data_IF_776694412484
#
_entry.id   IF_776694412484
#
_cell.length_a   1.000
_cell.length_b   1.000
_cell.length_c   1.000
_cell.angle_alpha   90.00
_cell.angle_beta   90.00
_cell.angle_gamma   90.00
#
_symmetry.space_group_name_H-M   'P 1'
#
loop_
_entity.id
_entity.type
_entity.pdbx_description
1 polymer ?
#
# COMPACT_ATOMS: atom_id res chain seq x y z
N UNK A 1 9.42 -11.12 -13.98
CA UNK A 1 9.72 -9.67 -13.15
C UNK A 1 9.93 -10.48 -11.75
N UNK A 2 9.84 -9.20 -11.17
CA UNK A 2 10.31 -9.43 -9.83
C UNK A 2 9.61 -8.07 -9.25
N UNK A 3 8.84 -9.05 -7.82
CA UNK A 3 8.24 -7.96 -6.86
C UNK A 3 9.09 -7.55 -5.63
N UNK A 4 9.11 -6.34 -5.60
CA UNK A 4 9.69 -5.90 -4.19
C UNK A 4 8.76 -5.16 -3.20
N UNK A 5 9.29 -5.56 -2.57
CA UNK A 5 8.55 -4.54 -0.95
C UNK A 5 9.43 -4.67 0.19
N UNK A 6 8.99 -3.09 0.33
CA UNK A 6 9.97 -3.05 1.80
C UNK A 6 9.51 -2.23 2.78
N UNK A 7 8.92 -2.52 4.00
CA UNK A 7 7.81 -2.18 5.14
C UNK A 7 8.65 -1.25 6.18
N UNK A 8 8.22 -0.21 6.52
CA UNK A 8 8.42 0.39 7.57
C UNK A 8 7.64 1.72 8.56
N UNK A 9 8.12 1.21 9.70
CA UNK A 9 7.07 1.92 10.79
C UNK A 9 7.22 3.76 10.56
N UNK A 10 6.59 4.73 11.29
CA UNK A 10 6.18 6.15 11.37
C UNK A 10 7.58 6.17 11.62
N UNK A 11 8.67 6.05 12.62
CA UNK A 11 9.85 6.14 12.96
C UNK A 11 10.79 5.86 11.90
N UNK A 12 10.49 5.78 10.73
CA UNK A 12 11.33 5.24 9.69
C UNK A 12 12.09 4.06 9.63
N UNK A 13 11.84 3.41 11.03
CA UNK A 13 12.59 1.63 11.11
C UNK A 13 12.31 1.14 10.31
N UNK A 14 13.26 0.27 9.46
CA UNK A 14 12.86 -1.13 8.96
C UNK A 14 12.00 -1.93 9.48
N UNK A 15 11.44 -2.36 9.17
CA UNK A 15 10.83 -3.88 9.60
C UNK A 15 10.89 -4.88 9.28
N UNK A 16 10.70 -5.14 7.34
CA UNK A 16 10.78 -6.05 6.78
C UNK A 16 10.71 -5.84 5.22
N UNK A 17 11.65 -6.41 4.68
CA UNK A 17 12.08 -6.73 3.12
C UNK A 17 11.75 -8.13 2.83
N UNK A 18 11.24 -7.64 1.58
CA UNK A 18 10.32 -9.02 0.75
C UNK A 18 10.38 -8.69 -0.92
N UNK A 19 11.12 -10.25 -1.29
CA UNK A 19 11.25 -9.96 -3.00
C UNK A 19 10.68 -11.39 -2.97
N UNK A 20 9.68 -11.66 -4.76
CA UNK A 20 8.66 -12.35 -5.13
C UNK A 20 9.33 -12.52 -6.34
N UNK A 21 9.76 -13.95 -7.08
CA UNK A 21 9.42 -13.79 -8.27
C UNK A 21 8.18 -14.35 -9.25
N UNK A 22 7.70 -13.47 -10.32
CA UNK A 22 6.78 -14.13 -10.74
C UNK A 22 6.86 -13.95 -12.20
N UNK A 23 5.84 -15.48 -12.68
CA UNK A 23 6.43 -15.82 -14.00
C UNK A 23 5.60 -14.98 -15.22
N UNK A 24 5.48 -14.82 -16.28
CA UNK A 24 4.81 -14.13 -17.11
C UNK A 24 5.52 -12.70 -17.92
N UNK A 25 4.72 -12.61 -18.79
CA UNK A 25 5.09 -11.39 -19.69
C UNK A 25 4.02 -10.15 -19.27
N UNK A 26 4.22 -9.51 -18.25
CA UNK A 26 3.29 -8.64 -17.50
C UNK A 26 3.86 -7.04 -17.89
N UNK A 27 2.84 -6.32 -18.25
CA UNK A 27 3.39 -4.74 -18.49
C UNK A 27 3.58 -4.64 -17.22
N UNK A 28 4.33 -3.32 -16.78
CA UNK A 28 4.84 -2.74 -15.97
C UNK A 28 3.86 -2.01 -15.02
N UNK A 29 2.65 -1.30 -15.16
CA UNK A 29 1.40 -1.29 -14.66
C UNK A 29 1.10 -2.46 -13.60
N UNK A 30 0.89 -3.84 -14.46
CA UNK A 30 0.38 -5.00 -13.83
C UNK A 30 1.55 -5.64 -12.93
N UNK A 31 2.99 -5.51 -13.13
CA UNK A 31 3.69 -5.27 -11.97
C UNK A 31 3.97 -4.95 -10.85
N UNK A 32 3.71 -3.42 -10.90
CA UNK A 32 3.64 -2.74 -9.88
C UNK A 32 2.16 -3.02 -9.10
N UNK A 33 0.90 -3.38 -9.62
CA UNK A 33 -0.44 -3.51 -8.90
C UNK A 33 -0.15 -4.84 -8.21
N UNK A 34 0.56 -5.63 -8.89
CA UNK A 34 1.17 -7.20 -8.24
C UNK A 34 2.08 -6.90 -6.83
N UNK A 35 2.88 -6.24 -6.98
CA UNK A 35 3.52 -5.71 -5.98
C UNK A 35 3.05 -4.68 -4.62
N UNK A 36 1.94 -3.73 -5.12
CA UNK A 36 0.70 -3.62 -3.91
C UNK A 36 0.22 -4.96 -3.25
N UNK A 37 -0.88 -5.75 -3.92
CA UNK A 37 -1.22 -6.58 -3.73
C UNK A 37 -0.14 -7.23 -2.54
N UNK A 38 1.23 -7.35 -2.73
CA UNK A 38 1.83 -8.70 -2.20
C UNK A 38 2.61 -7.70 -1.20
N UNK A 39 2.40 -6.65 -0.85
CA UNK A 39 3.06 -5.39 -0.15
C UNK A 39 2.01 -5.36 1.45
N UNK A 40 0.36 -5.40 0.54
CA UNK A 40 -0.78 -5.24 1.42
C UNK A 40 -0.80 -6.47 2.32
N UNK A 41 -0.60 -7.82 1.55
CA UNK A 41 -0.70 -9.03 2.03
C UNK A 41 0.32 -9.12 3.43
N UNK A 42 1.44 -8.65 3.07
CA UNK A 42 2.41 -8.36 4.28
C UNK A 42 1.91 -7.67 5.26
N UNK A 43 1.57 -6.87 5.01
CA UNK A 43 1.01 -5.67 6.12
C UNK A 43 0.04 -6.22 6.91
N UNK A 44 -1.25 -6.90 5.96
CA UNK A 44 -2.24 -7.88 7.17
C UNK A 44 -1.65 -8.79 7.73
N UNK A 45 -0.72 -9.82 7.37
CA UNK A 45 0.21 -10.46 7.81
C UNK A 45 0.43 -10.19 9.59
N UNK A 46 1.19 -9.09 9.11
CA UNK A 46 1.82 -8.17 10.12
C UNK A 46 1.20 -7.31 11.17
N UNK A 47 -0.71 -7.46 10.87
CA UNK A 47 -1.46 -6.81 11.98
C UNK A 47 -1.29 -5.53 11.76
N UNK A 48 -0.62 -4.68 10.42
CA UNK A 48 -0.95 -3.62 10.34
C UNK A 48 -2.28 -3.56 8.68
N UNK A 49 -3.34 -2.84 9.12
CA UNK A 49 -4.56 -3.12 8.74
C UNK A 49 -4.78 -1.75 7.69
N UNK A 50 -3.86 -0.87 7.92
CA UNK A 50 -4.53 0.33 7.22
C UNK A 50 -2.44 0.90 6.71
N UNK A 51 -2.05 0.52 6.46
CA UNK A 51 -0.11 0.66 5.19
C UNK A 51 -1.05 1.91 4.67
N UNK A 52 0.30 2.68 4.67
CA UNK A 52 0.45 3.90 3.71
C UNK A 52 1.03 3.40 2.44
N UNK A 53 0.66 3.19 1.31
CA UNK A 53 1.62 2.52 0.40
C UNK A 53 2.42 3.22 -0.57
N UNK A 54 3.46 3.35 -0.52
CA UNK A 54 4.17 4.44 -1.31
C UNK A 54 4.62 3.52 -3.14
N UNK A 55 4.15 4.58 -3.70
CA UNK A 55 4.59 3.99 -5.21
C UNK A 55 5.06 4.98 -6.61
N UNK A 56 5.61 4.28 -7.42
CA UNK A 56 6.44 5.05 -8.35
C UNK A 56 5.69 5.26 -9.70
N UNK A 57 4.56 4.19 -9.56
CA UNK A 57 3.84 4.33 -11.01
C UNK A 57 2.29 5.51 -10.54
N UNK A 58 2.41 6.58 -11.60
CA UNK A 58 1.27 7.34 -11.30
C UNK A 58 0.06 6.78 -11.73
N UNK A 59 -0.06 6.04 -12.69
CA UNK A 59 -1.47 5.27 -13.37
C UNK A 59 -1.97 4.22 -12.48
N UNK A 60 -1.05 3.62 -11.38
CA UNK A 60 -1.37 2.64 -10.48
C UNK A 60 -2.22 3.43 -9.37
N UNK A 61 -1.65 4.35 -9.26
CA UNK A 61 -2.26 5.27 -7.71
C UNK A 61 -3.22 5.93 -8.24
N UNK A 62 -3.59 6.28 -9.75
CA UNK A 62 -4.50 7.15 -10.17
C UNK A 62 -5.76 6.27 -10.07
N UNK A 63 -5.79 4.77 -10.92
CA UNK A 63 -6.45 3.51 -10.29
C UNK A 63 -6.92 2.72 -9.00
N UNK A 64 -5.68 3.30 -7.91
CA UNK A 64 -6.32 2.56 -6.71
C UNK A 64 -7.43 3.88 -6.09
N UNK A 65 -6.66 5.03 -6.16
CA UNK A 65 -7.60 6.25 -5.73
C UNK A 65 -8.69 6.25 -6.29
N UNK A 66 -9.30 6.47 -7.98
CA UNK A 66 -10.74 5.85 -8.29
C UNK A 66 -11.01 4.73 -7.96
N UNK A 67 -10.93 3.85 -7.27
CA UNK A 67 -11.42 2.92 -7.19
C UNK A 67 -11.79 2.65 -5.55
N UNK A 68 -10.71 3.62 -4.63
CA UNK A 68 -11.31 3.75 -3.10
C UNK A 68 -12.72 4.82 -2.93
N UNK A 69 -12.18 5.84 -4.18
CA UNK A 69 -13.72 6.86 -4.35
C UNK A 69 -15.13 6.05 -4.54
N UNK A 70 -15.11 5.05 -5.70
CA UNK A 70 -16.27 4.55 -5.37
C UNK A 70 -16.37 3.70 -4.89
N UNK A 71 -15.78 2.55 -4.33
CA UNK A 71 -16.13 2.03 -2.90
C UNK A 71 -16.56 2.80 -1.69
N UNK A 72 -15.86 4.13 -1.22
CA UNK A 72 -16.54 5.00 -0.29
C UNK A 72 -17.32 6.09 -0.29
N UNK A 73 -17.43 6.26 -2.17
CA UNK A 73 -18.89 6.96 -2.01
C UNK A 73 -19.01 8.91 -1.40
N UNK A 74 -17.69 8.97 -0.57
CA UNK A 74 -17.81 10.25 -0.23
C UNK A 74 -16.35 11.01 0.08
N UNK A 75 -15.77 12.26 -0.28
CA UNK A 75 -14.62 12.56 -0.22
C UNK A 75 -14.20 12.86 1.12
N UNK A 76 -15.41 13.43 1.56
CA UNK A 76 -15.97 13.94 3.27
C UNK A 76 -15.12 13.31 4.24
N UNK A 77 -15.77 11.74 3.81
CA UNK A 77 -14.74 10.66 5.02
C UNK A 77 -13.86 10.48 5.18
N UNK A 78 -12.53 10.84 3.97
CA UNK A 78 -11.37 10.46 3.81
C UNK A 78 -10.65 11.32 4.93
N UNK A 79 -11.15 12.80 4.84
CA UNK A 79 -10.08 13.65 5.90
C UNK A 79 -10.57 13.47 7.01
N UNK A 80 -11.99 13.07 8.01
CA UNK A 80 -12.12 12.46 8.76
C UNK A 80 -11.14 11.40 9.57
N UNK A 81 -11.38 10.45 8.70
CA UNK A 81 -10.49 8.96 8.79
C UNK A 81 -9.37 9.38 8.71
N UNK A 82 -8.45 10.19 7.96
CA UNK A 82 -7.30 10.59 8.24
C UNK A 82 -6.85 11.45 9.69
N UNK A 83 -7.73 11.98 10.02
CA UNK A 83 -7.45 12.01 11.09
C UNK A 83 -7.55 11.30 12.27
N UNK A 84 -8.99 10.72 12.68
CA UNK A 84 -8.97 9.37 13.19
C UNK A 84 -7.98 8.38 12.96
N UNK A 85 -7.17 8.39 12.12
CA UNK A 85 -5.95 7.39 11.82
C UNK A 85 -4.78 7.93 12.89
N UNK A 86 -4.53 9.23 12.77
CA UNK A 86 -3.76 9.67 13.84
C UNK A 86 -3.98 9.82 14.97
N UNK A 87 -5.30 9.97 15.07
CA UNK A 87 -5.56 9.96 16.99
C UNK A 87 -5.66 8.26 17.38
N UNK A 88 -5.74 7.53 16.75
CA UNK A 88 -6.37 5.84 17.23
C UNK A 88 -4.94 5.02 17.91
N UNK A 89 -3.32 5.61 17.85
CA UNK A 89 -2.28 5.23 18.76
C UNK A 89 -1.85 3.84 17.98
N UNK A 90 -2.50 3.61 16.91
CA UNK A 90 -2.10 1.97 16.20
C UNK A 90 -0.93 2.06 15.16
N UNK A 91 0.40 1.67 15.45
CA UNK A 91 1.18 1.49 14.62
C UNK A 91 0.99 1.43 12.68
N UNK A 92 1.64 2.63 12.60
CA UNK A 92 1.53 2.50 11.06
C UNK A 92 2.43 2.15 10.28
N UNK A 93 2.32 1.58 8.90
CA UNK A 93 3.71 1.21 8.62
C UNK A 93 3.18 1.93 7.07
N UNK A 94 4.65 1.67 6.43
CA UNK A 94 5.00 2.54 5.06
C UNK A 94 5.02 0.96 4.32
N UNK A 95 4.72 1.10 3.34
CA UNK A 95 5.23 0.33 2.22
C UNK A 95 5.91 1.20 1.22
N UNK A 96 6.92 0.58 0.42
CA UNK A 96 7.52 1.44 -0.47
C UNK A 96 7.79 -0.23 -1.00
N UNK A 97 7.47 0.08 -2.89
CA UNK A 97 7.11 -0.65 -3.66
C UNK A 97 8.64 -0.38 -4.90
#
# INVERSE_FOLDING_TARGET
MGLGVVIRNDERWFLLAAAKRVQGNWSVEMAEALAVEFGAQLAWQMHYPRPIIELDCQTVVQNLQAADDVFTGNMNSLQEREANLKSDGRKQVEIHL
#
